data_IF_481138958809
#
_entry.id   IF_481138958809
#
_cell.length_a   1.000
_cell.length_b   1.000
_cell.length_c   1.000
_cell.angle_alpha   90.00
_cell.angle_beta   90.00
_cell.angle_gamma   90.00
#
_symmetry.space_group_name_H-M   'P 1'
#
loop_
_entity.id
_entity.type
_entity.pdbx_description
1 polymer ?
#
# COMPACT_ATOMS: atom_id res chain seq x y z
N UNK A 1 16.21 -0.50 -37.49
CA UNK A 1 15.22 0.22 -36.59
C UNK A 1 14.64 -0.85 -36.24
N UNK A 2 14.57 -1.10 -34.67
CA UNK A 2 13.72 -1.69 -33.61
C UNK A 2 12.52 -1.24 -33.67
N UNK A 3 11.42 -2.35 -33.77
CA UNK A 3 10.02 -2.00 -33.62
C UNK A 3 10.22 -2.38 -31.90
N UNK A 4 9.92 -0.95 -31.12
CA UNK A 4 9.65 -0.71 -29.71
C UNK A 4 8.16 -0.90 -29.79
N UNK A 5 7.75 -1.82 -29.90
CA UNK A 5 6.25 -2.55 -29.44
C UNK A 5 6.69 -2.76 -27.99
N UNK A 6 6.00 -2.30 -27.01
CA UNK A 6 6.05 -2.82 -25.50
C UNK A 6 5.81 -4.07 -25.42
N UNK A 7 6.67 -4.87 -24.74
CA UNK A 7 6.54 -6.47 -24.39
C UNK A 7 5.61 -6.46 -23.97
N UNK A 8 4.76 -6.98 -24.02
CA UNK A 8 3.56 -7.43 -23.11
C UNK A 8 4.27 -8.32 -21.80
N UNK A 9 3.38 -7.92 -21.10
CA UNK A 9 3.78 -8.23 -19.26
C UNK A 9 3.25 -9.62 -19.36
N UNK A 10 4.16 -10.11 -18.82
CA UNK A 10 3.43 -11.65 -18.32
C UNK A 10 2.79 -12.15 -17.25
N UNK A 11 1.80 -11.91 -17.33
CA UNK A 11 0.63 -12.05 -16.13
C UNK A 11 -0.06 -13.35 -16.45
N UNK A 12 -0.20 -14.40 -17.19
CA UNK A 12 -1.08 -15.49 -17.15
C UNK A 12 -1.64 -16.02 -16.18
N UNK A 13 -0.81 -16.31 -14.61
CA UNK A 13 -1.49 -16.73 -13.67
C UNK A 13 -2.61 -16.04 -13.56
N UNK A 14 -2.48 -14.83 -13.24
CA UNK A 14 -3.27 -13.47 -12.69
C UNK A 14 -4.54 -13.52 -13.81
N UNK A 15 -4.19 -13.21 -15.07
CA UNK A 15 -5.06 -13.65 -16.05
C UNK A 15 -5.84 -14.82 -15.82
N UNK A 16 -5.66 -15.64 -15.99
CA UNK A 16 -6.06 -17.28 -15.94
C UNK A 16 -7.04 -17.21 -14.39
N UNK A 17 -6.66 -16.65 -13.33
CA UNK A 17 -7.42 -16.47 -11.56
C UNK A 17 -8.25 -15.84 -12.31
N UNK A 18 -8.40 -14.51 -12.84
CA UNK A 18 -9.14 -13.53 -13.07
C UNK A 18 -10.54 -13.71 -14.07
N UNK A 19 -9.91 -14.54 -15.22
CA UNK A 19 -10.54 -15.28 -15.79
C UNK A 19 -12.29 -16.64 -15.25
N UNK A 20 -11.06 -17.15 -14.58
CA UNK A 20 -11.91 -18.43 -13.31
C UNK A 20 -12.89 -17.58 -12.75
N UNK A 21 -12.34 -16.64 -12.36
CA UNK A 21 -13.58 -15.69 -10.96
C UNK A 21 -14.83 -15.10 -11.89
N UNK A 22 -14.10 -14.98 -13.35
CA UNK A 22 -15.39 -13.47 -14.18
C UNK A 22 -16.21 -15.04 -14.76
N UNK A 23 -16.02 -16.58 -14.51
CA UNK A 23 -16.94 -17.18 -15.04
C UNK A 23 -17.63 -17.73 -14.16
N UNK A 24 -17.08 -17.43 -13.29
CA UNK A 24 -17.79 -18.42 -11.70
C UNK A 24 -19.01 -17.30 -11.45
N UNK A 25 -18.56 -15.99 -11.81
CA UNK A 25 -19.69 -15.13 -11.15
C UNK A 25 -20.71 -15.15 -12.37
N UNK A 26 -20.26 -15.62 -13.60
CA UNK A 26 -21.51 -15.52 -14.60
C UNK A 26 -21.63 -14.48 -15.70
N UNK A 27 -20.10 -14.14 -16.24
CA UNK A 27 -19.39 -13.33 -16.96
C UNK A 27 -20.37 -11.98 -17.41
N UNK A 28 -20.43 -10.93 -15.98
CA UNK A 28 -21.32 -9.76 -16.32
C UNK A 28 -20.51 -9.00 -17.33
N UNK A 29 -21.62 -8.29 -18.01
CA UNK A 29 -20.73 -6.98 -18.92
C UNK A 29 -20.04 -5.82 -18.01
N UNK A 30 -18.93 -5.54 -19.02
CA UNK A 30 -18.23 -4.41 -18.92
C UNK A 30 -18.54 -3.34 -17.90
N UNK A 31 -19.73 -2.58 -18.80
CA UNK A 31 -21.05 -1.82 -18.46
C UNK A 31 -21.07 -2.22 -17.17
N UNK A 32 -22.38 -3.16 -16.49
CA UNK A 32 -22.45 -3.83 -15.21
C UNK A 32 -21.47 -3.29 -14.23
N UNK A 33 -20.09 -4.12 -14.95
CA UNK A 33 -19.16 -4.05 -13.86
C UNK A 33 -18.93 -2.24 -13.01
N UNK A 34 -18.60 -1.89 -14.13
CA UNK A 34 -18.51 -0.09 -13.94
C UNK A 34 -19.48 0.20 -13.34
N UNK A 35 -20.56 0.37 -13.33
CA UNK A 35 -21.76 0.56 -12.60
C UNK A 35 -21.73 -0.36 -10.77
N UNK A 36 -21.40 -1.12 -10.59
CA UNK A 36 -21.17 -1.70 -9.73
C UNK A 36 -19.99 -1.34 -8.91
N UNK A 37 -19.07 -0.97 -9.91
CA UNK A 37 -17.69 0.01 -8.63
C UNK A 37 -18.30 1.01 -8.43
N UNK A 38 -18.87 1.84 -9.47
CA UNK A 38 -19.29 3.43 -8.92
C UNK A 38 -20.31 3.45 -7.99
N UNK A 39 -21.23 2.16 -7.73
CA UNK A 39 -22.34 2.33 -6.42
C UNK A 39 -21.33 2.01 -5.51
N UNK A 40 -20.44 1.15 -5.44
CA UNK A 40 -19.18 0.56 -4.34
C UNK A 40 -18.93 1.67 -3.64
N UNK A 41 -18.05 2.75 -4.62
CA UNK A 41 -16.87 3.65 -4.51
C UNK A 41 -17.68 4.80 -3.36
N UNK A 42 -19.15 4.76 -4.04
CA UNK A 42 -20.15 6.15 -3.06
C UNK A 42 -20.43 5.36 -1.91
N UNK A 43 -20.73 4.24 -1.33
CA UNK A 43 -21.22 3.47 -0.48
C UNK A 43 -20.15 3.91 0.41
N UNK A 44 -18.52 3.16 0.27
CA UNK A 44 -17.78 3.02 1.11
C UNK A 44 -16.86 4.25 1.28
N UNK A 45 -17.32 5.09 1.83
CA UNK A 45 -16.22 6.34 2.20
C UNK A 45 -15.09 6.45 2.91
N UNK A 46 -13.87 5.97 2.38
CA UNK A 46 -12.32 5.92 3.06
C UNK A 46 -11.90 4.51 2.56
N UNK A 47 -12.27 4.20 1.46
CA UNK A 47 -11.14 2.97 1.15
C UNK A 47 -10.50 3.36 -0.04
N UNK A 48 -9.51 3.09 -0.58
CA UNK A 48 -8.90 3.53 -1.74
C UNK A 48 -9.68 2.80 -3.04
N UNK A 49 -10.57 2.94 -3.42
CA UNK A 49 -11.26 1.98 -4.48
C UNK A 49 -10.74 3.12 -5.51
N UNK A 50 -10.29 2.57 -6.83
CA UNK A 50 -10.28 2.53 -8.17
C UNK A 50 -11.58 2.78 -9.19
N UNK A 51 -11.64 3.84 -10.15
CA UNK A 51 -12.66 3.92 -10.91
C UNK A 51 -12.36 3.27 -11.54
N UNK A 52 -13.35 2.49 -12.94
CA UNK A 52 -13.57 1.12 -13.29
C UNK A 52 -14.09 1.61 -14.93
N UNK A 53 -12.88 1.45 -15.95
CA UNK A 53 -13.88 1.84 -17.17
C UNK A 53 -13.58 0.61 -17.84
N UNK A 54 -15.05 0.54 -18.77
CA UNK A 54 -15.14 -0.69 -20.20
C UNK A 54 -14.26 -0.32 -21.27
N UNK A 55 -13.00 0.17 -21.16
CA UNK A 55 -11.78 0.23 -21.61
C UNK A 55 -10.59 -0.20 -20.75
N UNK A 56 -10.10 0.13 -19.30
CA UNK A 56 -9.50 -0.60 -18.55
C UNK A 56 -9.99 -1.83 -18.49
N UNK A 57 -11.40 -2.15 -18.16
CA UNK A 57 -11.53 -3.80 -18.31
C UNK A 57 -11.50 -4.60 -19.32
N UNK A 58 -11.49 -4.31 -20.58
CA UNK A 58 -11.64 -4.99 -21.62
C UNK A 58 -9.41 -5.18 -21.50
N UNK A 59 -9.02 -4.17 -21.73
CA UNK A 59 -7.25 -4.42 -21.50
C UNK A 59 -6.95 -5.65 -20.65
N UNK A 60 -7.37 -5.37 -19.16
CA UNK A 60 -6.99 -5.96 -18.19
C UNK A 60 -7.31 -7.84 -18.71
N UNK A 61 -8.73 -7.80 -19.25
CA UNK A 61 -9.16 -8.81 -18.77
C UNK A 61 -8.60 -10.18 -20.58
N UNK A 62 -7.78 -9.07 -21.16
CA UNK A 62 -7.78 -9.82 -22.62
C UNK A 62 -5.60 -9.30 -21.74
N UNK A 63 -5.55 -8.90 -21.16
CA UNK A 63 -3.83 -8.64 -21.38
C UNK A 63 -3.35 -8.19 -21.92
N UNK A 64 -4.20 -7.19 -22.51
CA UNK A 64 -3.95 -5.90 -23.52
C UNK A 64 -2.92 -4.21 -22.60
N UNK A 65 -2.13 -4.55 -21.44
CA UNK A 65 -1.45 -3.62 -20.86
C UNK A 65 -0.26 -3.47 -20.71
N UNK A 66 0.36 -2.46 -21.62
CA UNK A 66 2.06 -2.39 -21.42
C UNK A 66 2.56 -1.75 -20.04
N UNK A 67 2.18 -1.38 -18.94
CA UNK A 67 2.03 -1.00 -17.56
C UNK A 67 1.08 -2.53 -16.63
N UNK A 68 1.84 -2.80 -15.77
CA UNK A 68 1.43 -3.64 -14.67
C UNK A 68 0.39 -2.67 -14.12
N UNK A 69 -0.81 -2.63 -13.89
CA UNK A 69 -2.20 -2.29 -13.25
C UNK A 69 -1.80 -2.66 -12.05
N UNK A 70 -2.05 -1.60 -11.11
CA UNK A 70 -1.47 -1.59 -9.82
C UNK A 70 -2.99 -2.11 -9.03
N UNK A 71 -2.28 -2.89 -7.68
CA UNK A 71 -2.48 -3.38 -7.18
C UNK A 71 -4.44 -3.04 -6.38
N UNK A 72 -4.62 -1.68 -6.59
CA UNK A 72 -6.03 -1.17 -5.75
C UNK A 72 -6.74 -1.73 -7.08
N UNK A 73 -6.64 -1.16 -8.77
CA UNK A 73 -7.16 -1.65 -9.39
C UNK A 73 -7.35 -3.10 -9.79
N UNK A 74 -6.56 -4.04 -9.74
CA UNK A 74 -7.21 -4.82 -9.50
C UNK A 74 -8.16 -5.95 -8.17
N UNK A 75 -7.87 -5.30 -7.02
CA UNK A 75 -8.47 -5.42 -5.67
C UNK A 75 -10.24 -4.85 -6.51
N UNK A 76 -10.43 -3.76 -6.58
CA UNK A 76 -11.50 -3.35 -7.42
C UNK A 76 -12.34 -3.97 -8.35
N UNK A 77 -11.73 -4.99 -9.38
CA UNK A 77 -12.49 -5.62 -10.40
C UNK A 77 -12.50 -6.92 -9.61
N UNK A 78 -11.85 -7.17 -8.40
CA UNK A 78 -12.17 -8.92 -8.17
C UNK A 78 -13.50 -8.42 -6.61
N UNK A 79 -13.12 -7.78 -6.04
CA UNK A 79 -14.67 -7.41 -5.32
C UNK A 79 -15.88 -6.65 -5.97
N UNK A 80 -15.63 -6.52 -7.44
CA UNK A 80 -17.36 -5.89 -8.18
C UNK A 80 -17.82 -7.18 -8.68
N UNK A 81 -16.47 -8.31 -8.79
CA UNK A 81 -16.76 -9.31 -9.63
C UNK A 81 -17.53 -10.59 -8.42
N UNK A 82 -16.94 -10.15 -7.13
CA UNK A 82 -17.60 -11.11 -5.69
C UNK A 82 -18.85 -10.63 -5.41
N UNK A 83 -18.96 -9.13 -5.67
CA UNK A 83 -20.31 -8.94 -5.34
C UNK A 83 -21.34 -8.86 -6.79
N UNK A 84 -20.95 -8.95 -7.16
CA UNK A 84 -22.11 -9.82 -8.99
C UNK A 84 -22.21 -11.21 -7.85
N UNK A 85 -21.27 -11.99 -8.02
CA UNK A 85 -21.80 -13.05 -7.97
C UNK A 85 -22.57 -13.20 -7.03
N UNK A 86 -22.77 -12.65 -5.75
CA UNK A 86 -23.42 -12.54 -4.51
C UNK A 86 -24.61 -11.96 -4.75
N UNK A 87 -24.90 -11.31 -5.51
CA UNK A 87 -26.10 -10.81 -5.92
C UNK A 87 -27.05 -11.21 -6.53
N UNK A 88 -26.29 -12.13 -7.49
CA UNK A 88 -26.61 -13.45 -8.17
C UNK A 88 -27.05 -14.86 -7.78
N UNK A 89 -26.56 -15.04 -6.17
CA UNK A 89 -26.44 -16.26 -5.81
C UNK A 89 -25.61 -17.75 -6.28
N UNK A 90 -24.45 -16.73 -7.00
CA UNK A 90 -23.11 -17.62 -7.57
C UNK A 90 -22.17 -17.55 -6.70
N UNK A 91 -22.37 -16.93 -5.51
CA UNK A 91 -21.34 -16.76 -4.40
C UNK A 91 -22.31 -16.41 -2.80
N UNK A 92 -21.44 -17.14 -2.14
CA UNK A 92 -21.64 -17.02 -0.38
C UNK A 92 -21.34 -15.84 -0.38
N UNK A 93 -22.25 -15.01 0.19
CA UNK A 93 -22.19 -13.86 0.76
C UNK A 93 -21.88 -13.41 2.17
N UNK A 94 -20.17 -13.80 2.48
CA UNK A 94 -19.04 -13.82 3.39
C UNK A 94 -18.30 -12.81 3.76
N UNK A 95 -17.85 -12.20 4.46
CA UNK A 95 -16.65 -11.68 4.45
C UNK A 95 -15.47 -11.97 4.87
N UNK A 96 -15.43 -13.25 5.17
CA UNK A 96 -14.16 -14.34 5.09
C UNK A 96 -14.05 -14.78 3.57
N UNK A 97 -15.39 -15.09 3.10
CA UNK A 97 -14.67 -15.38 1.69
C UNK A 97 -14.14 -14.15 0.64
N UNK A 98 -15.13 -13.15 0.96
CA UNK A 98 -14.27 -11.61 -0.11
C UNK A 98 -12.74 -11.35 0.77
N UNK A 99 -12.78 -11.82 2.03
CA UNK A 99 -10.90 -11.51 2.14
C UNK A 99 -9.67 -12.59 1.99
N UNK A 100 -10.65 -14.13 2.07
CA UNK A 100 -9.82 -15.03 1.38
C UNK A 100 -9.35 -14.95 -0.23
N UNK A 101 -10.51 -14.47 -0.86
CA UNK A 101 -10.66 -14.19 -2.07
C UNK A 101 -9.39 -12.99 -2.68
N UNK A 102 -9.62 -11.79 -1.72
CA UNK A 102 -8.83 -10.43 -1.93
C UNK A 102 -7.42 -10.90 -1.94
N UNK A 103 -7.43 -11.63 -0.72
CA UNK A 103 -5.26 -12.47 -0.35
C UNK A 103 -5.05 -13.24 -1.08
N UNK A 104 -5.87 -14.50 -1.79
CA UNK A 104 -5.43 -15.34 -2.94
C UNK A 104 -4.93 -14.13 -4.03
N UNK A 105 -5.96 -13.22 -4.62
CA UNK A 105 -5.05 -12.43 -5.42
C UNK A 105 -4.25 -11.47 -5.47
N UNK A 106 -4.10 -10.86 -4.09
CA UNK A 106 -2.95 -9.98 -3.40
C UNK A 106 -1.55 -11.08 -3.92
N UNK A 107 -1.79 -12.47 -3.19
CA UNK A 107 -0.88 -13.61 -3.30
C UNK A 107 -0.07 -13.60 -4.76
N UNK A 108 -0.53 -13.76 -5.93
CA UNK A 108 -0.67 -13.84 -7.42
C UNK A 108 0.07 -12.38 -7.84
N UNK A 109 -1.00 -11.33 -7.28
CA UNK A 109 -0.23 -10.05 -7.98
C UNK A 109 0.75 -9.81 -7.24
N UNK A 110 1.31 -10.13 -5.90
CA UNK A 110 2.55 -10.18 -5.11
C UNK A 110 3.56 -10.98 -6.05
N UNK A 111 3.63 -11.91 -6.26
CA UNK A 111 4.46 -13.07 -7.64
C UNK A 111 4.83 -12.36 -8.73
N UNK A 112 3.46 -11.66 -9.17
CA UNK A 112 3.77 -11.42 -10.90
C UNK A 112 4.66 -9.67 -10.69
N UNK A 113 4.42 -8.83 -9.83
CA UNK A 113 5.67 -7.55 -9.44
C UNK A 113 6.48 -7.26 -8.98
N UNK A 114 7.16 -9.32 -7.96
CA UNK A 114 8.32 -9.07 -8.25
C UNK A 114 9.36 -9.88 -9.34
N UNK A 115 8.37 -10.52 -9.86
CA UNK A 115 9.46 -11.45 -11.09
C UNK A 115 9.44 -10.29 -12.29
N UNK A 116 8.29 -9.69 -12.43
CA UNK A 116 8.08 -8.02 -13.43
C UNK A 116 8.93 -6.64 -12.97
N UNK A 117 9.33 -7.03 -11.55
CA UNK A 117 10.34 -5.49 -11.25
C UNK A 117 11.87 -5.60 -12.08
N UNK A 118 11.96 -4.71 -12.92
CA UNK A 118 13.06 -4.64 -13.44
C UNK A 118 14.08 -4.11 -12.70
N UNK A 119 15.33 -5.01 -12.37
CA UNK A 119 16.39 -4.50 -11.61
C UNK A 119 16.38 -2.82 -12.10
N UNK A 120 16.26 -1.86 -11.76
CA UNK A 120 16.15 -0.87 -12.90
C UNK A 120 17.66 -0.51 -12.59
N UNK A 121 18.70 -0.48 -13.86
CA UNK A 121 19.76 -0.13 -13.27
C UNK A 121 20.26 1.30 -13.42
N UNK A 122 20.32 1.80 -12.09
CA UNK A 122 20.66 3.00 -11.31
C UNK A 122 21.61 3.27 -12.52
N UNK A 123 20.62 4.50 -13.28
CA UNK A 123 21.72 5.21 -14.58
C UNK A 123 22.59 6.02 -13.74
N UNK A 124 23.73 5.11 -14.04
CA UNK A 124 24.91 6.17 -13.64
C UNK A 124 25.21 7.60 -14.70
N UNK A 125 24.58 8.36 -14.59
CA UNK A 125 25.06 9.54 -15.47
C UNK A 125 26.77 10.08 -15.84
N UNK A 126 27.17 9.46 -17.21
CA UNK A 126 28.09 9.33 -17.16
C UNK A 126 28.91 11.04 -16.68
N UNK A 127 29.92 11.08 -16.02
CA UNK A 127 30.49 12.33 -15.24
C UNK A 127 31.14 13.24 -16.91
N UNK A 128 30.33 14.30 -16.47
CA UNK A 128 31.15 15.43 -18.08
C UNK A 128 31.88 16.66 -17.44
N UNK A 129 33.13 16.66 -17.64
CA UNK A 129 34.09 17.84 -17.17
C UNK A 129 33.01 19.37 -17.78
N UNK A 130 32.61 19.99 -17.20
CA UNK A 130 32.39 21.31 -17.25
C UNK A 130 30.83 21.85 -16.87
N UNK A 131 30.28 20.77 -16.87
CA UNK A 131 28.93 21.19 -16.17
C UNK A 131 28.95 22.25 -14.99
N UNK A 132 28.18 23.42 -15.46
CA UNK A 132 27.58 24.77 -14.29
C UNK A 132 27.64 24.44 -12.62
N UNK A 133 27.75 23.29 -12.26
CA UNK A 133 27.22 22.68 -11.19
C UNK A 133 28.72 22.61 -10.43
N UNK A 134 30.01 23.03 -10.98
CA UNK A 134 31.45 23.07 -10.10
C UNK A 134 31.16 23.55 -8.35
N UNK A 135 31.11 22.38 -8.06
CA UNK A 135 31.37 22.66 -6.46
C UNK A 135 32.40 23.10 -5.97
N UNK A 136 32.55 24.54 -4.84
CA UNK A 136 33.46 24.42 -4.60
C UNK A 136 34.49 23.47 -3.74
N UNK A 137 35.71 23.73 -3.72
CA UNK A 137 36.49 22.84 -2.70
C UNK A 137 35.95 22.52 -1.47
N UNK A 138 35.33 23.76 -0.31
CA UNK A 138 34.95 24.02 0.68
C UNK A 138 33.66 23.45 1.07
N UNK A 139 32.71 22.87 -0.19
CA UNK A 139 31.43 22.22 0.21
C UNK A 139 31.52 20.94 0.92
N UNK A 140 31.27 21.17 2.46
CA UNK A 140 31.22 19.84 3.18
C UNK A 140 30.19 19.26 2.25
N UNK A 141 30.53 18.21 1.73
CA UNK A 141 30.00 16.69 1.63
C UNK A 141 28.46 15.72 2.45
N UNK A 142 28.00 17.22 2.75
CA UNK A 142 26.38 16.23 3.29
C UNK A 142 26.91 14.55 3.28
N UNK A 143 26.98 13.88 4.02
CA UNK A 143 27.07 12.24 3.75
C UNK A 143 25.83 12.30 2.75
N UNK A 144 25.99 11.59 1.50
CA UNK A 144 24.94 10.89 0.67
C UNK A 144 23.73 10.68 2.01
N UNK A 145 22.58 10.84 1.08
CA UNK A 145 21.16 10.53 2.06
C UNK A 145 21.45 8.81 1.85
N UNK A 146 21.00 8.40 3.06
CA UNK A 146 21.19 7.05 2.34
C UNK A 146 20.37 6.79 1.71
N UNK A 147 19.94 6.12 0.19
CA UNK A 147 19.30 6.02 -0.91
C UNK A 147 17.80 5.46 -0.26
N UNK A 148 17.05 6.24 -0.18
CA UNK A 148 15.80 5.96 0.43
C UNK A 148 14.98 4.54 -0.08
N UNK A 149 15.43 3.41 0.38
CA UNK A 149 14.78 2.41 0.09
C UNK A 149 13.79 1.83 0.27
N UNK A 150 13.40 2.83 1.17
CA UNK A 150 11.52 2.95 1.69
C UNK A 150 11.14 4.16 1.06
N UNK A 151 10.00 4.25 0.32
CA UNK A 151 9.60 5.61 0.22
C UNK A 151 8.38 5.29 1.49
N UNK A 152 7.58 6.52 1.41
CA UNK A 152 6.39 6.69 2.79
C UNK A 152 5.42 6.08 1.58
N UNK A 153 4.65 5.69 2.25
CA UNK A 153 3.35 5.15 1.31
C UNK A 153 2.42 6.67 0.94
N UNK A 154 1.78 6.89 -0.18
CA UNK A 154 0.92 7.92 -0.33
C UNK A 154 0.30 8.36 0.81
N UNK A 155 -0.47 7.23 0.92
CA UNK A 155 -2.02 7.87 1.81
C UNK A 155 -1.29 9.16 3.30
N UNK A 156 0.01 9.22 3.41
CA UNK A 156 0.75 10.06 4.29
C UNK A 156 1.13 11.14 3.77
N UNK A 157 1.06 11.35 2.34
CA UNK A 157 1.27 12.82 1.39
C UNK A 157 2.49 13.02 1.51
N UNK A 158 2.75 13.98 1.70
CA UNK A 158 3.81 15.29 1.72
C UNK A 158 4.43 15.26 3.43
N UNK A 159 3.57 15.19 4.25
CA UNK A 159 3.95 14.88 5.92
C UNK A 159 4.42 14.04 6.20
N UNK A 160 4.35 12.79 6.12
CA UNK A 160 4.75 11.23 5.65
C UNK A 160 6.12 11.51 4.98
N UNK A 161 6.31 11.92 4.15
CA UNK A 161 7.70 12.03 3.53
C UNK A 161 8.81 13.23 4.09
N UNK A 162 7.75 13.91 4.70
CA UNK A 162 9.17 15.16 5.13
C UNK A 162 9.40 14.14 6.27
N UNK A 163 8.57 13.64 7.49
CA UNK A 163 8.77 12.97 8.76
C UNK A 163 10.27 12.08 8.25
N UNK A 164 9.93 11.09 6.93
CA UNK A 164 10.90 10.05 6.17
C UNK A 164 12.06 10.54 6.19
N UNK A 165 12.16 12.22 5.12
CA UNK A 165 14.08 12.82 4.92
C UNK A 165 13.85 12.61 6.46
N UNK A 166 13.27 13.91 7.16
CA UNK A 166 14.12 13.85 8.97
C UNK A 166 14.74 12.64 9.29
N UNK A 167 13.92 11.55 9.62
CA UNK A 167 14.24 10.34 10.29
C UNK A 167 15.88 10.26 9.60
N UNK A 168 15.91 9.81 7.86
CA UNK A 168 17.21 9.70 7.65
C UNK A 168 18.65 10.96 7.37
N UNK A 169 18.13 11.87 8.08
CA UNK A 169 19.01 13.33 8.56
C UNK A 169 19.23 12.61 10.17
N UNK A 170 18.84 11.59 10.61
CA UNK A 170 19.34 11.32 11.91
C UNK A 170 18.57 11.97 12.67
N UNK A 171 17.35 12.37 12.61
CA UNK A 171 16.40 12.88 13.89
C UNK A 171 15.18 11.74 14.00
N UNK A 172 16.01 10.95 15.23
CA UNK A 172 15.46 9.88 16.07
C UNK A 172 13.94 10.28 16.81
N UNK A 173 13.37 11.45 16.80
CA UNK A 173 11.67 11.67 17.18
C UNK A 173 10.94 11.26 15.52
N UNK A 174 12.01 11.71 14.54
CA UNK A 174 10.92 11.28 13.07
C UNK A 174 10.88 9.69 12.90
N UNK A 175 11.98 9.57 13.35
CA UNK A 175 12.46 7.94 13.08
C UNK A 175 11.37 7.37 14.31
N UNK A 176 10.88 7.53 15.09
CA UNK A 176 10.33 7.05 16.03
C UNK A 176 8.47 7.10 14.81
N UNK A 177 8.35 8.23 14.77
CA UNK A 177 7.01 8.68 13.85
C UNK A 177 6.92 7.90 12.80
N UNK A 178 7.92 7.69 11.60
CA UNK A 178 7.95 7.07 10.88
C UNK A 178 7.74 5.56 11.02
N UNK A 179 8.36 4.71 12.17
CA UNK A 179 7.87 3.16 12.36
C UNK A 179 6.46 3.48 12.52
N UNK A 180 5.93 4.51 13.45
CA UNK A 180 4.53 4.26 13.91
C UNK A 180 3.89 4.53 12.72
N UNK A 181 4.12 5.25 11.62
CA UNK A 181 3.07 5.37 10.53
C UNK A 181 3.27 4.19 9.45
N UNK A 182 4.37 3.56 9.28
CA UNK A 182 4.41 2.71 8.36
C UNK A 182 3.99 1.19 9.27
N UNK A 183 3.82 1.11 10.48
CA UNK A 183 3.19 -0.10 10.93
C UNK A 183 1.72 0.32 11.34
N UNK A 184 1.08 1.40 11.13
CA UNK A 184 -0.18 1.79 11.19
C UNK A 184 -0.14 1.46 9.61
N UNK A 185 0.21 1.80 8.73
CA UNK A 185 -0.15 1.49 7.08
C UNK A 185 -0.21 -0.04 6.94
N UNK A 186 0.79 -0.83 7.83
CA UNK A 186 0.49 -2.34 7.59
C UNK A 186 -0.96 -3.10 8.15
N UNK A 187 -1.33 -2.19 9.32
CA UNK A 187 -2.76 -2.94 9.08
C UNK A 187 -3.85 -2.73 8.34
N UNK A 188 -3.59 -2.09 7.50
CA UNK A 188 -4.66 -1.72 6.19
C UNK A 188 -4.79 -2.86 5.69
N UNK A 189 -6.08 -3.59 5.38
CA UNK A 189 -6.43 -4.69 4.52
C UNK A 189 -6.36 -4.57 3.11
N UNK A 190 -6.20 -3.08 2.68
CA UNK A 190 -5.87 -3.33 1.19
C UNK A 190 -4.20 -3.34 0.45
N UNK A 191 -3.54 -3.42 1.88
CA UNK A 191 -2.13 -4.17 1.87
C UNK A 191 -1.75 -5.16 1.03
N UNK A 192 -0.95 -5.42 0.36
CA UNK A 192 -0.92 -7.37 0.39
C UNK A 192 0.21 -7.86 1.18
N UNK A 193 0.50 -9.18 1.45
CA UNK A 193 0.36 -10.02 2.30
C UNK A 193 2.40 -9.63 2.00
N UNK A 194 3.26 -9.27 0.99
CA UNK A 194 4.27 -9.13 1.27
C UNK A 194 4.82 -8.01 1.32
N UNK A 195 4.07 -6.63 0.74
CA UNK A 195 4.06 -5.28 1.40
C UNK A 195 3.86 -4.69 2.69
N UNK A 196 3.06 -5.87 3.61
CA UNK A 196 2.65 -5.35 4.69
C UNK A 196 4.04 -5.69 5.84
N UNK A 197 4.82 -7.28 4.70
CA UNK A 197 6.07 -7.45 5.74
C UNK A 197 7.16 -6.36 5.55
N UNK A 198 7.08 -5.97 4.01
CA UNK A 198 8.38 -4.46 3.91
C UNK A 198 8.16 -3.60 4.72
N UNK A 199 6.78 -3.00 4.79
CA UNK A 199 6.42 -2.07 5.68
C UNK A 199 6.57 -2.57 7.51
N UNK A 200 5.91 -3.42 7.48
CA UNK A 200 6.70 -3.86 9.13
C UNK A 200 8.13 -4.42 9.51
N UNK A 201 9.21 -4.62 8.46
CA UNK A 201 10.78 -4.25 8.63
C UNK A 201 10.89 -3.44 8.52
N UNK A 202 10.34 -2.13 7.31
CA UNK A 202 10.88 -0.94 7.62
C UNK A 202 10.64 0.16 8.85
N UNK A 203 9.21 -0.40 9.19
CA UNK A 203 9.06 0.17 10.62
C UNK A 203 9.50 -0.73 11.76
N UNK A 204 10.32 -1.50 11.92
CA UNK A 204 11.19 -2.65 12.95
C UNK A 204 12.96 -1.65 12.67
N UNK A 205 13.21 -1.53 11.33
CA UNK A 205 14.31 -0.74 11.04
C UNK A 205 14.34 0.58 11.50
N UNK A 206 13.10 1.71 11.48
CA UNK A 206 12.89 2.94 12.43
C UNK A 206 13.13 3.18 13.59
N UNK A 207 12.33 1.79 14.45
CA UNK A 207 12.05 1.70 15.69
C UNK A 207 13.58 1.60 16.16
N UNK A 208 14.56 1.15 15.61
CA UNK A 208 15.53 0.91 16.11
C UNK A 208 16.38 1.98 16.00
N UNK A 209 16.45 2.75 15.02
CA UNK A 209 17.10 3.91 14.79
C UNK A 209 16.64 5.03 16.03
N UNK A 210 15.43 4.98 16.26
CA UNK A 210 15.02 5.56 17.44
C UNK A 210 15.44 5.45 18.86
N UNK A 211 15.22 3.97 19.05
CA UNK A 211 15.75 3.83 20.39
C UNK A 211 17.20 3.97 20.74
N UNK A 212 17.31 4.13 21.67
CA UNK A 212 18.64 5.02 22.53
C UNK A 212 18.38 6.25 22.72
N UNK A 213 17.50 7.44 21.64
CA UNK A 213 16.80 8.88 21.93
C UNK A 213 16.04 9.03 22.54
N UNK A 214 14.40 8.09 22.03
CA UNK A 214 13.06 8.33 22.52
C UNK A 214 12.72 7.06 23.07
N UNK A 215 12.63 7.05 24.37
CA UNK A 215 12.09 5.75 25.40
C UNK A 215 10.87 4.94 25.24
N UNK A 216 9.81 6.01 24.24
CA UNK A 216 8.90 4.99 23.85
C UNK A 216 8.95 4.10 22.78
N UNK A 217 10.16 3.90 21.86
CA UNK A 217 10.95 3.31 20.93
C UNK A 217 10.97 2.42 21.51
N UNK A 218 11.51 2.04 22.55
CA UNK A 218 12.02 0.25 23.23
C UNK A 218 11.09 -0.23 23.63
N UNK A 219 9.94 0.31 23.99
CA UNK A 219 8.53 -0.40 23.92
C UNK A 219 7.61 -0.92 22.77
N UNK A 220 7.68 -0.07 21.59
CA UNK A 220 6.71 -0.24 20.70
C UNK A 220 6.47 -1.20 19.81
N UNK A 221 4.92 -1.55 20.42
CA UNK A 221 4.37 -2.70 19.77
C UNK A 221 4.53 -2.32 18.41
N UNK A 222 4.81 -3.02 17.18
CA UNK A 222 4.31 -2.75 16.00
C UNK A 222 3.03 -3.53 14.86
N UNK A 223 2.57 -3.46 16.13
CA UNK A 223 1.07 -4.01 16.05
C UNK A 223 -0.17 -4.14 17.43
N UNK A 224 -1.66 -4.38 17.17
CA UNK A 224 -2.25 -4.35 17.87
C UNK A 224 -2.65 -3.43 18.74
N UNK A 225 -3.50 -3.04 20.03
CA UNK A 225 -3.42 -2.32 21.34
C UNK A 225 -2.48 -1.35 21.71
N UNK A 226 -1.11 -1.81 21.83
CA UNK A 226 -0.03 -1.18 21.57
C UNK A 226 0.21 -0.24 20.61
N UNK A 227 0.27 -0.67 18.96
CA UNK A 227 0.09 0.34 18.25
C UNK A 227 -0.43 1.44 18.02
N UNK A 228 -2.35 1.22 18.46
CA UNK A 228 -2.76 2.19 18.71
C UNK A 228 -2.28 3.26 19.37
N UNK A 229 -2.14 2.61 20.51
CA UNK A 229 -1.86 3.40 21.80
C UNK A 229 -0.51 4.64 21.46
N UNK A 230 0.21 4.06 20.50
CA UNK A 230 1.88 4.99 20.45
C UNK A 230 0.63 5.98 19.22
N UNK A 231 -0.06 5.63 18.16
CA UNK A 231 -0.88 6.27 17.50
C UNK A 231 -1.32 7.45 17.90
N UNK A 232 -2.14 7.14 19.03
CA UNK A 232 -3.02 7.96 19.66
C UNK A 232 -1.89 8.99 20.65
N UNK A 233 -0.91 8.24 21.08
CA UNK A 233 -0.07 9.23 21.80
C UNK A 233 0.50 10.28 20.57
N UNK A 234 0.47 10.05 19.65
CA UNK A 234 1.36 11.01 18.60
C UNK A 234 0.14 12.11 17.94
N UNK A 235 -1.34 11.62 18.07
CA UNK A 235 -2.31 12.28 17.77
C UNK A 235 -2.61 13.12 17.89
N UNK A 236 -2.83 13.06 19.91
CA UNK A 236 -3.54 13.49 20.86
C UNK A 236 -2.33 14.37 21.77
N UNK A 237 -1.28 13.87 21.96
CA UNK A 237 -0.51 14.28 22.91
C UNK A 237 0.27 16.54 22.95
N UNK A 238 -0.27 16.62 23.78
CA UNK A 238 -0.07 18.14 23.85
C UNK A 238 1.62 18.63 23.91
N UNK A 239 2.24 19.14 23.12
CA UNK A 239 1.92 20.68 22.76
C UNK A 239 1.92 20.72 20.68
N UNK A 240 2.30 20.03 20.53
CA UNK A 240 2.68 19.88 18.72
C UNK A 240 1.91 20.46 18.06
N UNK A 241 1.99 21.67 16.99
CA UNK A 241 1.00 22.42 16.06
C UNK A 241 -0.21 21.23 15.73
N UNK A 242 -1.36 21.48 15.97
CA UNK A 242 -2.34 20.54 15.14
C UNK A 242 -1.93 20.24 13.83
N UNK A 243 -1.83 20.93 13.11
CA UNK A 243 -1.60 20.73 11.60
C UNK A 243 -0.83 19.49 11.79
N UNK A 244 0.36 18.87 12.06
CA UNK A 244 1.13 17.48 11.83
C UNK A 244 0.19 16.40 12.56
N UNK A 245 -0.92 16.90 13.37
CA UNK A 245 -1.12 15.85 14.12
C UNK A 245 -2.51 14.86 13.09
N UNK A 246 -2.89 15.54 12.58
CA UNK A 246 -3.93 15.21 11.55
C UNK A 246 -3.39 13.78 11.03
N UNK A 247 -2.04 13.46 10.59
CA UNK A 247 -1.92 12.28 9.79
C UNK A 247 -2.16 10.92 11.16
N UNK A 248 -1.30 11.43 12.19
CA UNK A 248 -1.54 10.21 13.24
C UNK A 248 -2.91 10.57 13.91
N UNK A 249 -3.77 10.86 13.50
CA UNK A 249 -5.53 10.91 14.21
C UNK A 249 -5.73 10.19 12.65
N UNK A 250 -5.37 10.26 11.54
CA UNK A 250 -5.97 9.06 10.65
C UNK A 250 -5.43 7.77 10.56
N UNK A 251 -3.99 7.68 11.00
CA UNK A 251 -2.97 6.79 11.12
C UNK A 251 -3.63 6.09 12.27
N UNK A 252 -4.28 6.18 13.62
CA UNK A 252 -5.17 6.15 14.54
C UNK A 252 -6.35 5.44 14.65
N UNK A 253 -7.11 5.72 13.65
CA UNK A 253 -8.68 5.27 13.46
C UNK A 253 -8.16 4.30 12.22
N UNK A 254 -7.08 4.32 11.30
CA UNK A 254 -6.75 2.41 10.68
C UNK A 254 -6.47 1.58 11.53
N UNK A 255 -5.93 1.62 12.53
CA UNK A 255 -5.66 1.31 13.58
C UNK A 255 -6.78 0.49 14.07
N UNK A 256 -7.50 1.55 15.08
CA UNK A 256 -8.86 1.60 15.88
C UNK A 256 -9.66 0.55 14.78
N UNK A 257 -10.05 0.48 13.00
CA UNK A 257 -10.72 0.28 12.85
C UNK A 257 -10.57 -1.31 12.26
N UNK A 258 -9.00 -1.44 12.04
CA UNK A 258 -8.67 -2.71 12.07
C UNK A 258 -8.90 -4.04 13.28
N UNK A 259 -8.58 -3.52 14.54
CA UNK A 259 -8.81 -4.23 15.96
C UNK A 259 -10.41 -4.57 16.20
N UNK A 260 -10.97 -3.53 15.77
CA UNK A 260 -12.46 -3.69 15.53
C UNK A 260 -12.79 -4.79 15.00
N UNK A 261 -12.60 -5.03 13.74
CA UNK A 261 -12.81 -6.02 12.71
C UNK A 261 -12.26 -7.08 13.55
N UNK A 262 -11.01 -7.39 13.77
CA UNK A 262 -10.79 -8.43 14.18
C UNK A 262 -11.29 -9.20 15.82
N UNK A 263 -12.07 -8.18 16.62
CA UNK A 263 -12.73 -8.89 17.27
C UNK A 263 -13.99 -9.30 17.14
N UNK A 264 -14.87 -8.62 16.85
CA UNK A 264 -15.95 -8.88 15.65
C UNK A 264 -15.91 -10.45 14.93
N UNK A 265 -15.11 -10.97 14.24
CA UNK A 265 -14.86 -12.23 13.92
C UNK A 265 -14.06 -12.95 15.05
N UNK A 266 -13.31 -12.76 16.15
CA UNK A 266 -13.16 -13.02 16.69
C UNK A 266 -14.22 -14.11 17.45
N UNK A 267 -15.48 -13.28 18.14
CA UNK A 267 -16.86 -13.33 18.31
C UNK A 267 -17.37 -14.19 17.77
N UNK A 268 -17.81 -13.79 16.16
CA UNK A 268 -18.12 -14.91 15.21
C UNK A 268 -17.88 -16.53 15.91
N UNK A 269 -16.12 -16.45 15.86
CA UNK A 269 -16.01 -17.96 15.49
C UNK A 269 -16.38 -18.71 17.24
N UNK A 270 -16.70 -17.80 18.23
CA UNK A 270 -17.08 -18.56 19.40
C UNK A 270 -18.30 -19.06 19.77
N UNK A 271 -19.58 -18.98 18.67
CA UNK A 271 -20.29 -19.45 18.47
C UNK A 271 -21.32 -20.23 17.65
#
# INVERSE_FOLDING_TARGET
MGDARGERIDCDVLLAKLDSLYRKVGRPSYGRMVELAESMIRAETGEEWRSLSTSHLSNIMKGRFTLLPGWPLIRTIVTVLYKFGTMNGRMAASPQAISTLTREFAEVWDAVETRDAPARPVTRMPYVPGDILEQAPDEVRLPPVKSAAFRMPRAWGRIGASILRRAEQGDAVAAYQAAVLLACEATREEVTPAYRRLLLEAAAEWKKEATGTVAEALTLPLHGHGLLRAAGELAFRRPHPAKRNVIFIQAFLHVEAALQKTAAIGDESRR
#
